data_IF_690655092336
#
_entry.id   IF_690655092336
#
_cell.length_a   1.000
_cell.length_b   1.000
_cell.length_c   1.000
_cell.angle_alpha   90.00
_cell.angle_beta   90.00
_cell.angle_gamma   90.00
#
_symmetry.space_group_name_H-M   'P 1'
#
loop_
_entity.id
_entity.type
_entity.pdbx_description
1 polymer ?
#
# COMPACT_ATOMS: atom_id res chain seq x y z
N UNK A 1 -0.13 -16.20 11.46
CA UNK A 1 -0.12 -15.20 11.04
C UNK A 1 0.85 -14.19 10.62
N UNK A 2 0.99 -13.62 9.61
CA UNK A 2 1.94 -13.54 8.91
C UNK A 2 1.82 -11.30 8.76
N UNK A 3 3.31 -10.67 8.82
CA UNK A 3 3.27 -9.60 9.56
C UNK A 3 4.18 -8.78 8.13
N UNK A 4 3.16 -8.16 7.56
CA UNK A 4 3.63 -6.89 6.48
C UNK A 4 4.48 -5.64 7.16
N UNK A 5 5.51 -5.72 7.64
CA UNK A 5 6.17 -4.40 8.37
C UNK A 5 6.16 -4.66 9.89
N UNK A 6 7.51 -4.53 10.15
CA UNK A 6 8.13 -4.31 11.45
C UNK A 6 7.63 -2.90 12.16
N UNK A 7 7.83 -2.75 13.46
CA UNK A 7 7.97 -1.87 14.54
C UNK A 7 9.00 -1.17 14.14
N UNK A 8 8.50 0.01 13.13
CA UNK A 8 9.19 1.45 13.31
C UNK A 8 9.14 2.16 14.52
N UNK A 9 9.59 2.57 15.64
CA UNK A 9 9.25 3.53 16.61
C UNK A 9 9.43 4.94 15.71
N UNK A 10 9.86 5.31 14.65
CA UNK A 10 9.52 6.45 14.19
C UNK A 10 9.24 6.54 12.49
N UNK A 11 7.76 5.92 12.77
CA UNK A 11 6.86 6.08 11.29
C UNK A 11 6.89 7.42 10.86
N UNK A 12 6.62 7.48 9.15
CA UNK A 12 6.23 8.76 9.11
C UNK A 12 5.15 10.21 8.95
N UNK A 13 3.98 9.15 9.59
CA UNK A 13 3.19 9.82 11.03
C UNK A 13 3.37 10.09 12.08
N UNK A 14 4.57 9.37 12.70
CA UNK A 14 4.85 9.97 14.12
C UNK A 14 6.34 10.79 14.15
N UNK A 15 6.67 10.91 12.89
CA UNK A 15 7.74 12.58 12.45
C UNK A 15 6.96 13.70 12.20
N UNK A 16 6.11 13.19 11.72
CA UNK A 16 5.27 14.47 10.75
C UNK A 16 4.49 14.95 12.37
N UNK A 17 3.91 14.31 13.21
CA UNK A 17 3.05 14.41 14.62
C UNK A 17 4.12 15.33 15.48
N UNK A 18 5.23 14.88 15.36
CA UNK A 18 6.35 15.37 16.72
C UNK A 18 6.84 16.69 15.91
N UNK A 19 6.27 17.25 15.33
CA UNK A 19 6.79 18.25 13.97
C UNK A 19 8.11 18.34 13.58
N UNK A 20 8.52 17.35 13.15
CA UNK A 20 9.99 16.55 12.62
C UNK A 20 10.34 16.90 11.28
N UNK A 21 8.77 16.59 10.88
CA UNK A 21 8.82 16.46 9.17
C UNK A 21 7.82 17.05 9.04
N UNK A 22 7.85 18.71 7.90
CA UNK A 22 6.89 19.51 7.91
C UNK A 22 5.82 19.70 6.66
N UNK A 23 6.72 18.41 6.01
CA UNK A 23 6.24 18.56 4.51
C UNK A 23 5.66 16.70 3.81
N UNK A 24 5.31 16.41 3.20
CA UNK A 24 4.92 14.75 2.77
C UNK A 24 4.50 14.75 1.45
N UNK A 25 4.84 14.98 0.20
CA UNK A 25 3.93 15.37 -0.76
C UNK A 25 3.35 13.86 -1.82
N UNK A 26 2.69 13.68 -2.52
CA UNK A 26 2.04 12.71 -3.10
C UNK A 26 3.01 11.78 -3.54
N UNK A 27 4.35 12.60 -4.41
CA UNK A 27 5.46 12.04 -4.97
C UNK A 27 6.56 11.12 -3.54
N UNK A 28 6.52 12.21 -2.82
CA UNK A 28 7.35 10.85 -1.54
C UNK A 28 7.06 10.13 -0.95
N UNK A 29 5.59 10.04 -1.28
CA UNK A 29 4.96 9.10 -0.61
C UNK A 29 4.60 7.66 -1.63
N UNK A 30 4.63 7.87 -3.03
CA UNK A 30 4.56 7.20 -4.11
C UNK A 30 5.88 6.67 -3.71
N UNK A 31 7.01 7.30 -3.98
CA UNK A 31 8.34 6.54 -3.53
C UNK A 31 8.65 5.89 -2.36
N UNK A 32 7.78 6.48 -1.47
CA UNK A 32 7.88 5.56 0.04
C UNK A 32 7.09 3.98 -0.32
N UNK A 33 6.26 3.81 -1.14
CA UNK A 33 5.71 2.66 -1.46
C UNK A 33 6.45 1.87 -2.65
N UNK A 34 7.14 1.95 -3.00
CA UNK A 34 7.34 1.47 -3.64
C UNK A 34 8.73 0.81 -2.80
N UNK A 35 9.60 1.56 -2.28
CA UNK A 35 10.76 1.32 -1.48
C UNK A 35 10.12 0.46 -0.47
N UNK A 36 8.73 0.33 -0.31
CA UNK A 36 8.43 -0.17 1.00
C UNK A 36 8.32 -1.83 0.13
N UNK A 37 7.92 -2.15 -0.93
CA UNK A 37 7.39 -2.94 -1.53
C UNK A 37 9.08 -3.80 -2.29
N UNK A 38 10.04 -2.95 -2.40
CA UNK A 38 11.16 -3.45 -2.62
C UNK A 38 11.97 -4.28 -1.31
N UNK A 39 11.82 -3.21 -0.46
CA UNK A 39 12.40 -4.24 0.70
C UNK A 39 11.35 -4.73 1.97
N UNK A 40 10.64 -5.15 1.36
CA UNK A 40 9.32 -5.97 1.97
C UNK A 40 8.47 -6.72 1.22
N UNK A 41 9.25 -7.09 0.34
CA UNK A 41 9.21 -8.68 -1.33
C UNK A 41 8.72 -9.85 -0.62
N UNK A 42 9.44 -10.15 0.60
CA UNK A 42 9.50 -11.23 1.30
C UNK A 42 8.15 -11.58 2.01
N UNK A 43 7.61 -10.67 3.10
CA UNK A 43 6.32 -10.99 3.69
C UNK A 43 5.56 -10.60 2.77
N UNK A 44 5.05 -10.01 0.96
CA UNK A 44 4.02 -9.42 0.68
C UNK A 44 3.75 -11.12 0.23
N UNK A 45 5.13 -11.49 -0.37
CA UNK A 45 4.60 -13.22 -1.41
C UNK A 45 4.52 -13.98 -0.36
N UNK A 46 4.56 -14.11 1.22
CA UNK A 46 4.47 -14.79 2.05
C UNK A 46 2.76 -14.49 2.26
N UNK A 47 2.18 -13.67 1.90
CA UNK A 47 0.79 -13.07 1.95
C UNK A 47 -0.06 -13.94 0.85
N UNK A 48 0.87 -13.10 -0.17
CA UNK A 48 0.16 -13.73 -1.34
C UNK A 48 0.00 -15.48 -1.60
N UNK A 49 0.96 -16.01 -1.27
CA UNK A 49 0.91 -17.27 -0.84
C UNK A 49 -0.20 -17.91 0.05
N UNK A 50 -0.41 -17.03 0.99
CA UNK A 50 -1.67 -18.14 1.66
C UNK A 50 -2.65 -17.44 1.05
N UNK A 51 -3.03 -16.30 0.53
CA UNK A 51 -4.16 -16.33 -0.72
C UNK A 51 -4.35 -16.96 -1.50
N UNK A 52 -3.43 -17.94 -1.95
CA UNK A 52 -3.04 -18.62 -2.97
C UNK A 52 -3.97 -20.34 -2.39
N UNK A 53 -3.75 -20.27 -1.25
CA UNK A 53 -3.92 -21.65 -0.71
C UNK A 53 -5.58 -21.84 -0.07
N UNK A 54 -6.25 -22.45 -0.73
CA UNK A 54 -7.97 -22.67 -0.43
C UNK A 54 -8.05 -23.08 0.83
N UNK A 55 -7.09 -23.84 1.24
CA UNK A 55 -6.93 -24.48 3.00
C UNK A 55 -6.97 -22.97 3.95
N UNK A 56 -6.55 -22.02 3.65
CA UNK A 56 -6.32 -20.43 4.19
C UNK A 56 -7.73 -19.99 4.44
N UNK A 57 -8.75 -20.22 3.68
CA UNK A 57 -9.92 -19.48 3.05
C UNK A 57 -10.97 -19.68 4.40
N UNK A 58 -11.68 -18.46 4.92
CA UNK A 58 -11.35 -16.99 4.50
C UNK A 58 -10.57 -16.40 4.41
N UNK A 59 -9.69 -15.72 3.86
CA UNK A 59 -8.48 -15.06 4.37
C UNK A 59 -8.97 -13.48 4.71
N UNK A 60 -8.22 -13.16 5.91
CA UNK A 60 -8.42 -11.46 6.19
C UNK A 60 -6.89 -10.97 5.96
N UNK A 61 -6.53 -9.64 5.23
CA UNK A 61 -5.53 -9.24 5.74
C UNK A 61 -5.82 -7.60 5.61
N UNK A 62 -5.03 -7.04 7.14
CA UNK A 62 -4.77 -5.49 7.56
C UNK A 62 -3.79 -5.24 7.72
N UNK A 63 -3.87 -3.73 8.12
CA UNK A 63 -3.13 -2.74 9.00
C UNK A 63 -3.52 -2.10 9.94
N UNK A 64 -3.40 -1.33 10.45
CA UNK A 64 -3.35 -0.38 11.18
C UNK A 64 -4.73 0.51 10.90
N UNK A 65 -4.22 0.99 9.82
CA UNK A 65 -5.65 2.23 9.22
C UNK A 65 -5.95 1.80 7.97
N UNK A 66 -5.63 0.20 7.50
CA UNK A 66 -6.23 0.08 6.39
C UNK A 66 -5.96 0.73 5.18
N UNK A 67 -5.05 1.68 5.10
CA UNK A 67 -5.05 2.59 4.23
C UNK A 67 -3.37 2.16 3.01
N UNK A 68 -2.38 2.19 3.69
CA UNK A 68 -0.89 2.33 2.89
C UNK A 68 -1.07 0.59 2.84
N UNK A 69 0.01 -0.41 3.68
CA UNK A 69 0.15 -1.61 3.83
C UNK A 69 -0.92 -2.20 3.12
N UNK A 70 -2.17 -2.07 3.95
CA UNK A 70 -3.54 -3.21 3.11
C UNK A 70 -3.45 -2.56 1.90
N UNK A 71 -3.48 -1.29 1.55
CA UNK A 71 -4.47 -0.86 0.11
C UNK A 71 -3.01 -0.71 -1.18
N UNK A 72 -1.95 -1.07 -0.70
CA UNK A 72 -0.74 -1.41 -1.51
C UNK A 72 -0.37 -3.01 -1.65
N UNK A 73 -1.09 -3.51 -0.99
CA UNK A 73 -0.92 -5.19 -0.95
C UNK A 73 -2.40 -6.06 -1.70
N UNK A 74 -3.44 -5.11 -1.65
CA UNK A 74 -4.59 -5.22 -2.33
C UNK A 74 -4.82 -4.80 -3.93
N UNK A 75 -3.61 -3.63 -4.21
CA UNK A 75 -3.34 -3.39 -5.53
C UNK A 75 -2.39 -4.12 -5.98
N UNK A 76 -1.70 -4.60 -5.25
CA UNK A 76 -1.00 -5.70 -5.61
C UNK A 76 -1.44 -7.01 -6.40
N UNK A 77 -2.29 -7.45 -5.39
CA UNK A 77 -3.36 -8.81 -5.19
C UNK A 77 -4.07 -8.41 -6.60
N UNK A 78 -5.04 -7.08 -6.74
CA UNK A 78 -5.95 -6.82 -8.13
C UNK A 78 -4.45 -6.76 -9.22
N UNK A 79 -3.68 -6.42 -9.51
CA UNK A 79 -2.74 -6.40 -10.43
C UNK A 79 -2.57 -7.60 -11.08
N UNK A 80 -2.15 -8.79 -10.26
CA UNK A 80 -1.81 -10.01 -9.95
C UNK A 80 -2.60 -10.71 -10.89
N UNK A 81 -3.80 -10.34 -10.55
CA UNK A 81 -5.11 -10.90 -11.12
C UNK A 81 -5.64 -10.33 -12.46
N UNK A 82 -5.23 -9.46 -12.56
CA UNK A 82 -5.24 -8.54 -14.40
C UNK A 82 -6.11 -7.60 -14.09
N UNK A 83 -6.80 -7.27 -13.30
CA UNK A 83 -7.75 -5.86 -12.84
C UNK A 83 -6.73 -4.71 -13.51
N UNK A 84 -7.34 -4.00 -14.66
CA UNK A 84 -6.92 -2.45 -14.97
C UNK A 84 -6.89 -1.49 -13.94
N UNK A 85 -5.26 -1.03 -14.05
CA UNK A 85 -4.91 0.06 -13.11
C UNK A 85 -6.49 1.17 -13.20
N UNK A 86 -6.90 1.57 -13.75
CA UNK A 86 -7.94 2.48 -13.35
C UNK A 86 -8.67 2.17 -12.51
N UNK A 87 -9.32 0.76 -12.17
CA UNK A 87 -10.25 0.41 -11.16
C UNK A 87 -9.52 -0.26 -10.51
N UNK A 88 -8.02 -0.24 -10.15
CA UNK A 88 -7.46 -0.66 -9.19
C UNK A 88 -7.55 0.67 -8.14
N UNK A 89 -7.09 2.20 -8.63
CA UNK A 89 -6.74 3.08 -8.41
C UNK A 89 -7.89 3.53 -7.72
N UNK A 90 -9.30 3.15 -8.66
CA UNK A 90 -10.72 3.54 -8.39
C UNK A 90 -10.71 2.76 -6.49
N UNK A 91 -10.72 1.35 -6.51
CA UNK A 91 -11.02 0.62 -5.03
C UNK A 91 -9.82 1.32 -3.85
N UNK A 92 -8.84 1.91 -4.49
CA UNK A 92 -7.51 2.64 -3.16
C UNK A 92 -8.40 3.66 -2.86
N UNK A 93 -8.52 4.50 -3.53
CA UNK A 93 -9.44 5.99 -3.64
C UNK A 93 -10.70 5.67 -2.86
N UNK A 94 -11.66 4.97 -2.08
CA UNK A 94 -12.31 4.87 -1.28
C UNK A 94 -12.12 4.44 -0.20
N UNK A 95 -10.94 4.80 0.28
CA UNK A 95 -10.32 5.08 1.44
C UNK A 95 -10.42 6.66 1.72
N UNK A 96 -10.01 7.26 0.62
CA UNK A 96 -10.26 8.89 0.69
C UNK A 96 -11.37 9.14 1.15
N UNK A 97 -12.84 8.13 0.63
CA UNK A 97 -13.90 9.06 0.94
C UNK A 97 -14.62 8.23 2.25
N UNK A 98 -14.29 7.27 2.76
CA UNK A 98 -15.07 6.71 3.81
C UNK A 98 -14.13 7.07 4.86
N UNK A 99 -12.62 7.18 4.63
CA UNK A 99 -12.51 7.21 6.08
C UNK A 99 -11.19 8.38 6.29
N UNK A 100 -10.90 8.76 4.97
CA UNK A 100 -9.89 10.43 5.25
C UNK A 100 -10.55 11.39 5.94
N UNK A 101 -11.76 11.80 6.03
CA UNK A 101 -12.45 12.69 6.71
C UNK A 101 -12.51 12.56 8.22
N UNK A 102 -12.27 11.18 8.84
CA UNK A 102 -12.48 11.27 10.19
C UNK A 102 -10.80 11.10 10.51
N UNK A 103 -9.77 10.96 9.95
CA UNK A 103 -8.89 10.68 9.86
C UNK A 103 -7.93 12.19 9.76
N UNK A 104 -8.58 13.05 9.16
CA UNK A 104 -8.35 14.06 9.23
C UNK A 104 -8.61 14.91 10.24
N UNK A 105 -9.74 14.67 10.87
CA UNK A 105 -10.41 15.38 12.09
C UNK A 105 -9.80 15.00 13.13
N UNK A 106 -9.33 13.65 13.39
CA UNK A 106 -8.56 13.12 14.63
C UNK A 106 -7.15 13.87 14.41
N UNK A 107 -6.41 13.87 13.37
CA UNK A 107 -5.25 14.40 13.38
C UNK A 107 -5.20 15.87 12.93
N UNK A 108 -5.83 16.46 13.09
CA UNK A 108 -5.75 18.40 12.97
C UNK A 108 -5.48 18.54 14.07
N UNK A 109 -5.88 18.11 15.21
CA UNK A 109 -5.57 19.17 16.72
C UNK A 109 -3.91 18.71 16.95
N UNK A 110 -3.42 17.62 16.73
CA UNK A 110 -2.35 16.97 17.05
C UNK A 110 -1.04 18.19 15.91
N UNK A 111 -1.17 17.87 14.94
CA UNK A 111 -1.00 18.61 13.66
C UNK A 111 -0.96 20.37 13.96
N UNK A 112 -1.78 21.02 15.10
CA UNK A 112 -1.59 22.21 14.67
C UNK A 112 -1.01 22.60 16.04
N UNK A 113 -1.03 21.26 17.12
CA UNK A 113 -0.09 21.38 18.17
C UNK A 113 1.22 21.06 17.96
N UNK A 114 1.92 20.57 17.05
CA UNK A 114 3.48 20.49 16.48
C UNK A 114 3.92 21.61 15.32
N UNK A 115 2.70 22.30 14.65
CA UNK A 115 3.13 23.60 13.95
C UNK A 115 3.21 23.22 12.76
N UNK A 116 2.61 22.13 12.51
CA UNK A 116 2.91 21.20 11.08
C UNK A 116 0.95 21.99 9.98
N UNK A 117 1.48 22.37 9.04
CA UNK A 117 0.23 22.60 8.47
C UNK A 117 -0.28 21.48 7.38
N UNK A 118 -1.61 21.12 8.07
CA UNK A 118 -2.32 19.70 7.53
C UNK A 118 -2.42 19.93 5.81
N UNK A 119 -2.22 21.04 4.93
CA UNK A 119 -2.03 20.68 3.58
C UNK A 119 -0.86 20.01 3.23
N UNK A 120 0.61 20.83 3.37
CA UNK A 120 1.43 20.01 3.64
C UNK A 120 1.90 18.33 3.82
N UNK A 121 0.77 18.04 4.70
CA UNK A 121 1.30 16.52 4.71
C UNK A 121 0.26 15.83 4.89
N UNK A 122 -1.07 16.31 3.79
CA UNK A 122 -2.41 15.79 3.81
C UNK A 122 -2.31 14.31 3.26
N UNK A 123 -1.34 14.26 2.20
CA UNK A 123 -1.33 12.79 1.35
C UNK A 123 -0.52 11.70 2.12
N UNK A 124 0.04 12.38 3.10
CA UNK A 124 0.32 10.79 4.39
C UNK A 124 -1.34 10.77 5.43
N UNK A 125 -2.06 11.50 5.13
CA UNK A 125 -3.54 11.19 5.95
C UNK A 125 -4.75 10.65 5.06
N UNK A 126 -4.89 10.52 3.62
CA UNK A 126 -5.56 10.60 2.57
C UNK A 126 -5.11 9.49 1.72
N UNK A 127 -5.86 8.73 0.80
CA UNK A 127 -5.62 7.88 0.17
C UNK A 127 -5.77 8.46 -1.79
N UNK A 128 -4.63 9.52 -2.26
CA UNK A 128 -4.84 10.06 -3.00
C UNK A 128 -4.70 8.88 -4.11
N UNK A 129 -5.28 8.71 -5.27
CA UNK A 129 -5.10 8.03 -6.17
C UNK A 129 -3.84 8.20 -6.93
N UNK A 130 -3.12 9.52 -7.10
CA UNK A 130 -1.63 9.94 -7.43
C UNK A 130 -0.79 9.27 -6.97
N UNK A 131 -0.72 9.10 -5.45
CA UNK A 131 0.39 8.58 -4.69
C UNK A 131 0.56 6.83 -5.42
N UNK A 132 -0.65 6.37 -5.50
CA UNK A 132 -0.49 4.35 -6.00
C UNK A 132 -0.39 4.48 -7.69
N UNK A 133 -0.89 5.41 -8.44
CA UNK A 133 -0.46 5.98 -9.65
C UNK A 133 0.95 6.12 -9.72
N UNK A 134 1.70 7.10 -9.40
CA UNK A 134 3.41 7.15 -8.98
C UNK A 134 3.73 5.53 -8.29
N UNK A 135 3.33 4.91 -7.67
CA UNK A 135 3.86 3.61 -7.63
C UNK A 135 3.69 2.78 -8.39
N UNK A 136 3.03 2.58 -9.55
CA UNK A 136 2.66 1.30 -10.86
C UNK A 136 3.63 2.07 -11.84
N UNK A 137 3.70 3.40 -11.64
CA UNK A 137 4.17 4.20 -12.79
C UNK A 137 5.91 3.53 -12.57
N UNK A 138 6.25 3.73 -11.25
CA UNK A 138 7.44 3.47 -11.56
C UNK A 138 8.02 1.98 -11.48
N UNK A 139 6.97 1.06 -11.15
CA UNK A 139 6.84 -0.13 -11.08
C UNK A 139 7.33 -0.63 -12.86
N UNK A 140 6.08 -0.42 -13.66
CA UNK A 140 6.58 -0.29 -14.54
C UNK A 140 7.52 0.16 -15.17
N UNK A 141 8.27 1.27 -14.90
CA UNK A 141 9.54 1.52 -15.17
C UNK A 141 10.70 0.69 -15.31
N UNK A 142 10.76 0.49 -13.90
CA UNK A 142 11.91 -0.54 -13.61
C UNK A 142 11.81 -1.69 -13.93
N UNK A 143 10.51 -2.34 -13.17
CA UNK A 143 10.41 -3.76 -13.91
C UNK A 143 9.11 -4.53 -14.82
N UNK A 144 8.88 -3.40 -15.71
CA UNK A 144 7.80 -3.95 -16.76
C UNK A 144 6.25 -4.42 -16.38
N UNK A 145 6.44 -4.59 -15.35
CA UNK A 145 4.63 -4.61 -14.11
C UNK A 145 5.07 -5.02 -12.62
N UNK A 146 4.01 -4.96 -12.44
CA UNK A 146 4.16 -5.17 -10.76
C UNK A 146 4.02 -7.29 -10.79
N UNK A 147 3.57 -7.81 -12.07
CA UNK A 147 3.68 -9.60 -11.63
C UNK A 147 5.09 -9.59 -12.02
N UNK A 148 5.74 -8.84 -13.02
CA UNK A 148 7.11 -8.83 -13.48
C UNK A 148 8.58 -8.76 -12.06
N UNK A 149 7.53 -7.73 -11.50
CA UNK A 149 8.57 -6.99 -10.03
C UNK A 149 8.70 -8.63 -9.15
N UNK A 150 7.18 -8.98 -8.64
CA UNK A 150 6.96 -10.09 -7.54
C UNK A 150 8.02 -11.17 -7.94
N UNK A 151 7.58 -11.89 -9.93
CA UNK A 151 8.93 -13.21 -10.31
C UNK A 151 10.09 -13.28 -10.10
N UNK A 152 10.04 -11.67 -10.85
CA UNK A 152 11.63 -11.77 -11.34
C UNK A 152 12.98 -11.10 -10.35
N UNK A 153 12.05 -10.22 -9.34
CA UNK A 153 12.75 -9.50 -8.79
C UNK A 153 12.67 -9.84 -7.33
N UNK A 154 11.72 -10.16 -6.80
CA UNK A 154 11.28 -10.34 -5.48
C UNK A 154 10.85 -11.79 -5.41
N UNK A 155 11.62 -12.48 -6.36
CA UNK A 155 11.48 -14.45 -6.46
C UNK A 155 9.95 -14.73 -5.97
N UNK A 156 9.04 -14.84 -6.28
CA UNK A 156 7.82 -15.49 -5.98
C UNK A 156 7.86 -16.56 -7.44
N UNK A 157 7.16 -17.70 -6.96
CA UNK A 157 6.96 -18.41 -7.52
C UNK A 157 6.35 -18.09 -8.61
N UNK A 158 6.26 -18.26 -10.04
CA UNK A 158 5.12 -18.12 -11.00
C UNK A 158 4.05 -19.00 -10.94
N UNK A 159 4.19 -19.95 -10.27
CA UNK A 159 2.96 -20.72 -10.08
C UNK A 159 1.69 -20.43 -9.04
N UNK A 160 2.66 -19.25 -8.32
CA UNK A 160 1.39 -18.90 -7.67
C UNK A 160 0.79 -17.77 -7.87
N UNK A 161 1.14 -16.97 -8.88
CA UNK A 161 0.02 -15.95 -9.48
C UNK A 161 -0.91 -17.10 -10.21
N UNK A 162 -0.38 -18.28 -10.92
CA UNK A 162 -1.39 -19.13 -11.95
C UNK A 162 -2.60 -19.47 -10.74
N UNK A 163 -2.29 -19.91 -9.10
CA UNK A 163 -2.98 -20.51 -8.18
C UNK A 163 -4.15 -19.48 -7.61
N UNK A 164 -3.38 -17.98 -7.70
CA UNK A 164 -4.23 -16.59 -7.35
C UNK A 164 -5.37 -16.59 -8.70
N UNK A 165 -4.79 -16.21 -9.55
CA UNK A 165 -6.06 -16.64 -10.70
C UNK A 165 -6.86 -17.54 -10.78
N UNK A 166 -6.41 -18.79 -10.68
CA UNK A 166 -7.40 -19.90 -10.61
C UNK A 166 -8.21 -19.59 -9.60
N UNK A 167 -7.98 -19.93 -8.25
CA UNK A 167 -8.67 -19.33 -7.11
C UNK A 167 -9.53 -18.33 -7.09
N UNK A 168 -9.06 -17.02 -7.62
CA UNK A 168 -10.06 -16.06 -7.30
C UNK A 168 -10.91 -15.39 -8.40
N UNK A 169 -10.52 -15.91 -9.28
CA UNK A 169 -10.96 -15.45 -10.89
C UNK A 169 -11.80 -16.63 -11.59
N UNK A 170 -13.44 -16.51 -11.02
CA UNK A 170 -14.57 -17.62 -11.24
C UNK A 170 -15.02 -17.19 -13.10
#
# INVERSE_FOLDING_TARGET
>A
TTAVGGDRKDGLTDLVLAGKLGEVSPEMLGDFYVGMLESRAEPIIAVLERVADPANHPVVFHCTAGKDRTGVLAAVLLSVLGVDEETILDDYELTDRYRTPYRLAEVAPRLAASGVELDKVKALFSAQRVVLARTFATLQERYGSVPAFLTDEAGMDPATLQRLRHLLLV
#
